data_IF_367284110461
#
_entry.id   IF_367284110461
#
_cell.length_a   1.000
_cell.length_b   1.000
_cell.length_c   1.000
_cell.angle_alpha   90.00
_cell.angle_beta   90.00
_cell.angle_gamma   90.00
#
_symmetry.space_group_name_H-M   'P 1'
#
loop_
_entity.id
_entity.type
_entity.pdbx_description
1 polymer ?
#
# COMPACT_ATOMS: atom_id res chain seq x y z
N UNK A 1 21.71 1.34 -11.00
CA UNK A 1 20.45 1.39 -11.53
C UNK A 1 20.58 1.94 -12.86
N UNK A 2 20.25 0.87 -14.18
CA UNK A 2 20.39 1.58 -15.34
C UNK A 2 19.23 2.31 -15.80
N UNK A 3 17.72 1.70 -15.67
CA UNK A 3 16.70 2.39 -16.04
C UNK A 3 15.88 2.29 -15.06
N UNK A 4 15.33 3.59 -15.02
CA UNK A 4 14.72 3.89 -13.42
C UNK A 4 12.63 4.08 -14.30
N UNK A 5 11.91 3.05 -13.25
CA UNK A 5 10.57 3.45 -14.22
C UNK A 5 10.09 4.14 -12.99
N UNK A 6 9.29 5.51 -13.22
CA UNK A 6 8.13 6.03 -12.40
C UNK A 6 6.81 5.89 -12.85
N UNK A 7 6.00 5.43 -11.37
CA UNK A 7 5.10 5.71 -11.49
C UNK A 7 4.45 7.03 -10.88
N UNK A 8 3.58 7.88 -11.71
CA UNK A 8 2.88 9.26 -11.25
C UNK A 8 1.86 8.93 -10.53
N UNK A 9 0.77 7.80 -10.56
CA UNK A 9 -0.25 7.90 -10.09
C UNK A 9 -0.56 7.94 -8.24
N UNK A 10 0.96 7.70 -7.82
CA UNK A 10 1.02 7.52 -6.27
C UNK A 10 0.99 8.55 -5.70
N UNK A 11 2.68 8.69 -5.62
CA UNK A 11 3.42 10.15 -4.66
C UNK A 11 2.83 11.58 -5.28
N UNK A 12 2.18 11.28 -6.74
CA UNK A 12 2.75 12.24 -7.23
C UNK A 12 1.33 12.97 -7.68
N UNK A 13 0.62 11.92 -7.18
CA UNK A 13 -0.77 12.51 -7.22
C UNK A 13 -1.59 12.83 -8.77
N UNK A 14 -0.88 12.54 -9.76
CA UNK A 14 -1.49 12.80 -11.46
C UNK A 14 -1.83 10.88 -12.05
N UNK A 15 -1.56 11.28 -13.59
CA UNK A 15 -1.60 9.78 -13.87
C UNK A 15 -0.83 10.01 -15.28
N UNK A 16 -0.08 8.63 -15.45
CA UNK A 16 1.00 8.36 -16.19
C UNK A 16 2.32 7.94 -15.73
N UNK A 17 3.37 7.36 -16.17
CA UNK A 17 4.41 7.29 -16.40
C UNK A 17 5.54 7.40 -17.18
N UNK A 18 6.93 7.79 -16.51
CA UNK A 18 8.14 7.59 -17.43
C UNK A 18 9.27 6.85 -17.50
N UNK A 19 10.21 6.67 -17.91
CA UNK A 19 11.49 5.95 -17.79
C UNK A 19 12.68 7.36 -17.36
N UNK A 20 13.57 6.72 -16.70
CA UNK A 20 14.97 7.70 -17.02
C UNK A 20 16.07 6.46 -17.00
N UNK A 21 17.29 7.05 -17.51
CA UNK A 21 17.93 6.17 -17.83
C UNK A 21 19.13 7.05 -19.03
N UNK A 22 19.65 6.11 -19.15
CA UNK A 22 20.85 6.56 -20.49
C UNK A 22 20.47 7.47 -21.65
N UNK A 23 20.71 8.23 -22.28
CA UNK A 23 20.10 8.56 -23.33
C UNK A 23 19.73 7.98 -24.49
N UNK A 24 20.97 6.63 -24.50
CA UNK A 24 20.61 5.67 -25.65
C UNK A 24 19.38 4.97 -25.51
N UNK A 25 19.93 4.29 -24.36
CA UNK A 25 18.25 3.53 -23.75
C UNK A 25 16.63 4.32 -23.73
N UNK A 26 17.25 5.70 -23.57
CA UNK A 26 15.45 6.15 -23.64
C UNK A 26 14.92 6.22 -24.66
N UNK A 27 16.14 6.33 -26.28
CA UNK A 27 16.27 6.81 -27.40
C UNK A 27 15.44 5.75 -28.23
N UNK A 28 15.92 4.23 -27.73
CA UNK A 28 15.80 3.17 -28.40
C UNK A 28 14.20 2.85 -27.96
N UNK A 29 13.48 3.16 -26.70
CA UNK A 29 12.47 2.62 -25.71
C UNK A 29 11.36 3.72 -26.52
N UNK A 30 12.21 4.98 -26.80
CA UNK A 30 11.31 6.41 -27.46
C UNK A 30 10.80 5.54 -29.18
N UNK A 31 11.83 4.90 -29.91
CA UNK A 31 11.87 4.48 -30.89
C UNK A 31 10.88 3.25 -31.33
N UNK A 32 11.14 2.35 -30.44
CA UNK A 32 10.96 0.96 -30.36
C UNK A 32 9.52 0.64 -29.70
N UNK A 33 9.60 1.22 -28.84
CA UNK A 33 8.09 1.05 -27.65
C UNK A 33 6.63 1.45 -28.24
N UNK A 34 5.99 0.11 -28.63
CA UNK A 34 4.61 -0.14 -29.11
C UNK A 34 3.38 0.92 -28.37
N UNK A 35 3.52 0.55 -26.60
CA UNK A 35 2.91 1.70 -26.39
C UNK A 35 3.06 2.97 -25.89
N UNK A 36 4.20 3.47 -26.30
CA UNK A 36 4.94 4.92 -26.37
C UNK A 36 4.64 5.26 -27.78
N UNK A 37 4.35 4.57 -28.63
CA UNK A 37 4.42 4.71 -29.97
C UNK A 37 3.01 5.15 -30.81
N UNK A 38 1.94 3.75 -30.31
CA UNK A 38 0.36 3.63 -30.56
C UNK A 38 -0.43 4.01 -29.57
N UNK A 39 -0.06 4.83 -28.85
CA UNK A 39 -0.98 5.39 -27.82
C UNK A 39 -1.02 7.15 -27.66
N UNK A 40 -1.93 7.48 -27.41
CA UNK A 40 -2.29 9.43 -27.03
C UNK A 40 -1.51 9.50 -25.92
N UNK A 41 -1.11 10.79 -26.08
CA UNK A 41 -0.21 11.60 -25.31
C UNK A 41 -0.67 11.81 -23.91
N UNK A 42 -0.31 11.60 -23.33
CA UNK A 42 -0.69 12.60 -21.58
C UNK A 42 -1.14 13.75 -21.79
N UNK A 43 -2.62 13.99 -21.41
CA UNK A 43 -3.18 15.64 -20.89
C UNK A 43 -1.77 16.59 -20.61
N UNK A 44 -1.88 17.43 -21.10
CA UNK A 44 -0.76 18.51 -20.79
C UNK A 44 -1.03 19.36 -19.55
N UNK A 45 -2.53 19.51 -18.88
CA UNK A 45 -2.30 19.85 -17.65
C UNK A 45 -2.04 18.52 -16.37
N UNK A 46 -2.35 17.17 -16.64
CA UNK A 46 -1.33 16.07 -15.64
C UNK A 46 0.08 16.12 -15.95
N UNK A 47 0.73 16.17 -16.95
CA UNK A 47 2.32 16.45 -16.70
C UNK A 47 2.52 18.12 -16.09
N UNK A 48 2.07 18.46 -15.90
CA UNK A 48 2.11 20.64 -15.47
C UNK A 48 2.07 19.88 -14.10
N UNK A 49 1.03 19.33 -13.55
CA UNK A 49 0.51 18.89 -12.08
C UNK A 49 1.76 17.59 -11.58
N UNK A 50 2.34 16.89 -12.26
CA UNK A 50 3.22 16.50 -11.94
C UNK A 50 4.50 17.36 -11.75
N UNK A 51 5.10 17.50 -12.38
CA UNK A 51 6.09 19.37 -12.49
C UNK A 51 6.30 19.58 -11.08
N UNK A 52 4.71 19.97 -10.94
CA UNK A 52 4.60 21.06 -9.58
C UNK A 52 5.03 20.21 -8.66
N UNK A 53 4.48 19.08 -8.63
CA UNK A 53 4.46 17.78 -7.42
C UNK A 53 6.08 17.11 -7.25
N UNK A 54 6.69 17.34 -8.27
CA UNK A 54 8.05 16.82 -8.26
C UNK A 54 8.62 18.42 -7.80
N UNK A 55 8.69 19.70 -8.07
CA UNK A 55 9.20 20.70 -7.31
C UNK A 55 9.21 20.61 -6.05
N UNK A 56 7.85 20.15 -5.60
CA UNK A 56 7.03 20.48 -3.60
C UNK A 56 7.79 19.49 -3.43
N UNK A 57 7.80 18.45 -3.81
CA UNK A 57 9.26 16.88 -2.98
C UNK A 57 10.54 17.22 -2.81
N UNK A 58 10.95 17.98 -4.08
CA UNK A 58 12.37 18.35 -3.54
C UNK A 58 12.91 19.91 -2.84
N UNK A 59 11.74 20.84 -2.50
CA UNK A 59 11.44 21.55 -1.48
C UNK A 59 11.75 21.34 -0.16
N UNK A 60 12.31 22.82 0.93
CA UNK A 60 11.78 22.50 2.05
C UNK A 60 10.37 21.66 2.58
N UNK A 61 9.54 22.04 2.04
CA UNK A 61 8.13 21.76 2.36
C UNK A 61 7.84 20.37 1.78
N UNK A 62 8.77 19.88 0.91
CA UNK A 62 8.66 18.36 0.42
C UNK A 62 9.44 17.74 1.89
N UNK A 63 10.67 17.63 1.65
CA UNK A 63 11.64 17.20 3.24
C UNK A 63 10.67 17.16 4.37
N UNK A 64 10.00 18.29 4.79
CA UNK A 64 8.99 18.25 5.38
C UNK A 64 8.11 17.36 6.09
N UNK A 65 7.47 16.63 4.55
CA UNK A 65 6.06 15.86 4.36
C UNK A 65 6.87 14.70 4.34
N UNK A 66 7.96 14.09 3.94
CA UNK A 66 8.60 12.94 3.96
C UNK A 66 8.86 12.37 5.46
N UNK A 67 9.87 13.65 5.64
CA UNK A 67 9.67 13.10 7.65
C UNK A 67 8.39 12.99 8.57
N UNK A 68 7.94 14.11 8.26
CA UNK A 68 6.25 13.92 8.78
C UNK A 68 5.96 12.21 8.62
N UNK A 69 5.79 11.86 7.13
CA UNK A 69 5.16 10.39 6.89
C UNK A 69 6.38 9.22 7.60
N UNK A 70 7.47 9.66 7.44
CA UNK A 70 8.34 8.75 8.19
C UNK A 70 8.35 8.27 9.76
N UNK A 71 7.81 9.66 10.35
CA UNK A 71 6.93 9.65 11.80
C UNK A 71 6.20 8.75 12.38
N UNK A 72 5.09 9.19 10.85
CA UNK A 72 3.40 8.52 10.94
C UNK A 72 3.44 7.05 10.95
N UNK A 73 4.54 6.35 10.16
CA UNK A 73 5.19 5.20 9.67
C UNK A 73 5.33 4.14 10.93
N UNK A 74 6.45 4.80 11.68
CA UNK A 74 7.03 4.37 12.95
C UNK A 74 5.82 4.54 13.75
N UNK A 75 5.23 5.79 14.04
CA UNK A 75 4.13 5.95 15.15
C UNK A 75 2.99 5.03 15.04
N UNK A 76 2.46 4.40 13.60
CA UNK A 76 1.33 3.58 13.69
C UNK A 76 1.86 2.26 13.64
N UNK A 77 3.13 1.69 13.39
CA UNK A 77 3.64 0.69 13.83
C UNK A 77 3.86 0.04 15.07
N UNK A 78 4.11 1.49 15.99
CA UNK A 78 4.00 0.91 17.36
C UNK A 78 2.58 1.04 18.09
N UNK A 79 1.70 1.95 17.75
CA UNK A 79 0.37 1.80 17.96
C UNK A 79 -0.63 0.39 17.78
N UNK A 80 -0.09 -0.10 16.21
CA UNK A 80 -0.42 -2.06 16.05
C UNK A 80 -0.12 -2.72 17.12
N UNK A 81 1.33 -2.46 17.41
CA UNK A 81 1.57 -3.02 18.89
C UNK A 81 2.42 -4.27 18.65
N UNK A 82 2.33 -5.59 19.39
CA UNK A 82 3.44 -6.13 19.56
C UNK A 82 3.03 -7.20 18.49
N UNK A 83 4.11 -8.21 18.03
CA UNK A 83 3.84 -8.59 16.70
C UNK A 83 3.41 -10.34 17.20
N UNK A 84 2.99 -10.63 18.80
CA UNK A 84 2.68 -11.67 19.40
C UNK A 84 1.24 -11.31 19.07
N UNK A 85 0.35 -10.42 19.69
CA UNK A 85 -1.10 -10.19 19.29
C UNK A 85 -1.76 -11.31 17.83
N UNK A 86 -0.56 -10.58 16.64
CA UNK A 86 -1.22 -11.01 15.62
C UNK A 86 -0.67 -12.28 14.88
N UNK A 87 0.16 -12.74 15.72
CA UNK A 87 0.54 -14.63 15.75
C UNK A 87 -0.53 -14.71 16.33
N UNK A 88 -0.77 -14.76 17.59
CA UNK A 88 -2.25 -15.33 17.99
C UNK A 88 -3.23 -15.41 17.54
N UNK A 89 -3.45 -14.82 16.45
CA UNK A 89 -4.49 -14.40 15.75
C UNK A 89 -4.10 -15.35 14.06
N UNK A 90 -3.09 -15.69 13.97
CA UNK A 90 -2.68 -16.56 13.11
C UNK A 90 -2.34 -15.55 11.52
N UNK A 91 -2.04 -14.04 12.20
CA UNK A 91 -1.50 -13.29 11.27
C UNK A 91 -0.06 -12.47 11.41
N UNK A 92 0.86 -11.91 10.52
CA UNK A 92 1.92 -11.50 10.76
C UNK A 92 1.89 -10.25 10.18
N UNK A 93 2.64 -8.82 11.06
CA UNK A 93 3.06 -7.74 10.51
C UNK A 93 4.09 -8.07 9.13
N UNK A 94 3.12 -7.75 7.88
CA UNK A 94 4.60 -7.59 6.96
C UNK A 94 4.88 -5.98 5.90
N UNK A 95 5.89 -6.17 5.83
CA UNK A 95 6.32 -4.60 4.91
C UNK A 95 7.60 -4.25 5.61
N UNK A 96 8.54 -3.53 4.89
CA UNK A 96 9.33 -2.74 5.29
C UNK A 96 9.74 -1.82 6.76
N UNK A 97 10.10 -1.60 7.66
CA UNK A 97 9.97 -0.72 8.76
C UNK A 97 9.67 1.33 8.25
N UNK A 98 10.56 1.06 6.82
CA UNK A 98 10.69 2.57 6.04
C UNK A 98 9.35 2.89 5.53
N UNK A 99 8.64 1.83 5.19
CA UNK A 99 7.74 1.46 4.26
C UNK A 99 6.23 2.14 4.30
N UNK A 100 5.78 3.43 3.45
CA UNK A 100 4.39 3.83 4.05
C UNK A 100 3.19 2.51 3.78
N UNK A 101 3.46 1.50 2.74
CA UNK A 101 2.58 0.21 3.20
C UNK A 101 3.00 -0.53 3.59
N UNK A 102 2.42 -1.27 4.84
CA UNK A 102 2.28 -2.57 5.59
C UNK A 102 1.45 -3.20 5.21
N UNK A 103 1.78 -4.63 5.51
CA UNK A 103 0.24 -5.75 5.76
C UNK A 103 0.11 -6.36 7.05
N UNK A 104 -0.65 -6.44 7.35
CA UNK A 104 -1.54 -7.60 8.22
C UNK A 104 -1.60 -8.87 7.51
N UNK A 105 -0.89 -9.79 7.33
CA UNK A 105 -0.91 -11.31 6.29
C UNK A 105 -0.82 -12.12 7.03
N UNK A 106 -2.08 -12.79 6.45
CA UNK A 106 -1.79 -14.52 7.04
C UNK A 106 -0.63 -15.36 7.39
N UNK A 107 -0.53 -15.72 7.90
CA UNK A 107 0.55 -16.52 8.11
C UNK A 107 0.43 -17.82 7.31
N UNK A 108 1.64 -17.90 6.27
CA UNK A 108 1.16 -19.42 5.50
C UNK A 108 1.10 -20.64 6.08
N UNK A 109 0.10 -21.61 6.00
CA UNK A 109 0.35 -22.80 6.35
C UNK A 109 -0.24 -23.95 5.13
N UNK A 110 0.25 -24.94 5.65
CA UNK A 110 0.12 -25.71 4.28
C UNK A 110 -1.53 -25.97 4.31
N UNK A 111 -2.38 -26.22 3.20
CA UNK A 111 -3.34 -26.83 3.01
C UNK A 111 -4.30 -25.22 3.90
N UNK A 112 -3.93 -24.14 3.44
CA UNK A 112 -5.21 -23.28 4.16
C UNK A 112 -5.71 -22.25 2.65
N UNK A 113 -7.01 -22.86 3.14
CA UNK A 113 -8.30 -21.99 2.16
C UNK A 113 -8.24 -20.76 1.96
N UNK A 114 -7.37 -19.93 0.83
CA UNK A 114 -7.28 -18.62 0.49
C UNK A 114 -8.92 -18.09 0.24
N UNK A 115 -10.10 -18.59 -0.04
CA UNK A 115 -10.93 -18.06 -0.04
C UNK A 115 -11.61 -18.19 0.91
N UNK A 116 -11.42 -19.06 2.10
CA UNK A 116 -11.74 -18.41 3.86
C UNK A 116 -11.19 -17.59 3.96
N UNK A 117 -10.00 -17.68 3.85
CA UNK A 117 -9.88 -16.25 4.65
C UNK A 117 -9.93 -14.75 3.71
N UNK A 118 -9.44 -14.98 2.64
CA UNK A 118 -10.37 -13.47 2.01
C UNK A 118 -11.96 -13.21 2.40
N UNK A 119 -12.94 -13.94 2.73
CA UNK A 119 -13.82 -13.77 2.74
C UNK A 119 -13.84 -13.42 4.60
N UNK A 120 -13.13 -13.73 5.32
CA UNK A 120 -13.01 -13.38 6.77
C UNK A 120 -12.24 -11.30 6.65
N UNK A 121 -11.47 -11.42 5.72
CA UNK A 121 -10.86 -10.18 5.62
C UNK A 121 -11.80 -9.57 4.91
N UNK A 122 -12.86 -9.68 4.16
CA UNK A 122 -13.40 -8.84 3.68
C UNK A 122 -14.41 -8.46 4.77
N UNK A 123 -14.77 -9.34 5.54
CA UNK A 123 -15.97 -9.10 6.88
C UNK A 123 -15.15 -8.23 7.93
N UNK A 124 -13.75 -8.18 8.26
CA UNK A 124 -12.70 -7.22 8.65
C UNK A 124 -12.66 -5.97 8.09
N UNK A 125 -13.17 -5.68 6.74
CA UNK A 125 -12.97 -4.60 6.01
C UNK A 125 -14.23 -3.92 6.44
N UNK A 126 -15.21 -4.37 6.36
CA UNK A 126 -17.01 -4.38 6.30
C UNK A 126 -17.27 -3.53 7.38
N UNK A 127 -16.61 -4.41 8.38
CA UNK A 127 -16.56 -4.04 10.17
C UNK A 127 -16.08 -2.80 10.36
N UNK A 128 -15.04 -2.93 10.15
CA UNK A 128 -13.66 -1.47 9.93
C UNK A 128 -14.09 -0.28 9.26
N UNK A 129 -15.14 -0.34 8.21
CA UNK A 129 -15.09 0.84 7.35
C UNK A 129 -17.29 1.09 8.03
N UNK A 130 -17.77 0.17 8.51
CA UNK A 130 -19.29 0.23 8.51
C UNK A 130 -18.96 1.03 9.78
N UNK A 131 -18.89 -0.12 10.77
CA UNK A 131 -18.76 0.51 12.71
C UNK A 131 -17.78 1.55 13.05
N UNK A 132 -16.18 1.65 12.21
CA UNK A 132 -15.24 2.38 12.72
C UNK A 132 -14.88 3.46 12.08
N UNK A 133 -15.35 3.53 10.90
CA UNK A 133 -15.63 4.47 9.62
C UNK A 133 -13.08 4.42 9.34
N UNK A 134 -12.87 3.20 9.61
CA UNK A 134 -11.72 3.12 8.97
C UNK A 134 -11.53 2.37 7.98
N UNK A 135 -10.82 2.42 6.51
CA UNK A 135 -10.84 2.44 5.93
C UNK A 135 -9.63 1.33 5.30
N UNK A 136 -9.78 0.19 5.00
CA UNK A 136 -8.52 -0.72 4.82
C UNK A 136 -8.49 -1.48 3.58
N UNK A 137 -7.48 -1.73 2.48
CA UNK A 137 -7.64 -2.75 1.19
C UNK A 137 -7.36 -3.84 1.73
N UNK A 138 -7.83 -4.43 1.21
CA UNK A 138 -6.85 -6.09 0.42
C UNK A 138 -6.74 -6.43 -1.03
N UNK A 139 -5.65 -6.75 -1.16
CA UNK A 139 -5.06 -7.02 -2.20
C UNK A 139 -5.58 -8.38 -3.07
N UNK A 140 -5.62 -8.34 -4.19
CA UNK A 140 -6.09 -9.47 -5.19
C UNK A 140 -4.95 -9.74 -6.13
N UNK A 141 -4.69 -10.80 -5.74
CA UNK A 141 -3.42 -11.51 -6.89
C UNK A 141 -3.83 -12.05 -8.27
N UNK A 142 -3.35 -12.25 -9.14
CA UNK A 142 -3.57 -12.87 -10.30
C UNK A 142 -3.23 -14.43 -9.97
N UNK A 143 -4.31 -15.53 -10.54
CA UNK A 143 -4.00 -16.66 -10.46
C UNK A 143 -2.89 -17.10 -11.44
N UNK A 144 -2.30 -16.26 -12.51
CA UNK A 144 -1.26 -16.38 -13.10
C UNK A 144 0.04 -15.78 -12.94
N UNK A 145 0.22 -15.95 -11.32
CA UNK A 145 1.10 -15.55 -10.59
C UNK A 145 1.93 -16.64 -10.16
N UNK A 146 3.59 -16.79 -10.59
CA UNK A 146 3.83 -18.10 -9.77
C UNK A 146 4.27 -18.47 -8.75
N UNK A 147 4.26 -17.06 -7.87
CA UNK A 147 3.87 -17.27 -6.12
C UNK A 147 3.13 -16.28 -5.72
N UNK A 148 1.69 -16.50 -5.60
CA UNK A 148 0.75 -15.75 -4.64
C UNK A 148 0.93 -16.07 -3.16
N UNK A 149 1.29 -14.50 -2.90
CA UNK A 149 1.11 -14.22 -1.49
C UNK A 149 -0.76 -14.46 -0.85
N UNK A 150 -0.04 -14.81 0.66
CA UNK A 150 -1.35 -15.01 1.38
C UNK A 150 -2.19 -13.60 1.71
N UNK A 151 -3.73 -13.92 1.64
CA UNK A 151 -4.31 -13.24 1.93
C UNK A 151 -4.17 -11.89 3.27
N UNK A 152 -4.14 -10.71 3.12
CA UNK A 152 -3.55 -9.74 3.89
C UNK A 152 -4.66 -8.45 3.97
N UNK A 153 -4.50 -8.00 4.69
CA UNK A 153 -4.83 -6.15 4.81
C UNK A 153 -3.77 -5.60 4.56
N UNK A 154 -4.12 -4.44 3.36
CA UNK A 154 -2.92 -4.01 2.75
C UNK A 154 -3.51 -2.45 3.96
N UNK A 155 -2.71 -1.79 4.57
CA UNK A 155 -2.57 -0.31 4.79
C UNK A 155 -1.78 0.39 4.19
N UNK A 156 -2.08 1.67 3.90
CA UNK A 156 -1.08 2.67 3.58
C UNK A 156 -1.47 4.00 4.56
N UNK A 157 -0.28 4.03 4.84
CA UNK A 157 0.38 5.65 5.96
C UNK A 157 0.38 6.87 4.97
N UNK A 158 -0.03 7.98 5.39
CA UNK A 158 0.23 9.25 5.00
C UNK A 158 0.87 10.12 5.72
N UNK A 159 1.66 10.90 5.08
CA UNK A 159 2.03 12.15 5.98
C UNK A 159 0.79 13.29 6.74
N UNK A 160 -0.34 13.23 6.10
CA UNK A 160 -1.74 13.62 6.12
C UNK A 160 -2.66 13.33 7.06
N UNK A 161 -2.01 11.78 7.98
CA UNK A 161 -2.80 11.20 8.55
C UNK A 161 -2.39 12.11 10.15
N UNK A 162 -2.93 12.22 11.09
CA UNK A 162 -3.11 13.10 12.07
C UNK A 162 -2.95 11.87 12.76
N UNK A 163 -1.75 12.11 13.83
CA UNK A 163 -1.19 10.82 15.45
C UNK A 163 -2.60 10.15 15.81
N UNK A 164 -3.57 11.32 16.09
CA UNK A 164 -4.88 10.57 16.90
C UNK A 164 -5.91 9.35 15.88
N UNK A 165 -5.90 9.96 14.42
CA UNK A 165 -6.29 9.13 13.62
C UNK A 165 -5.67 7.79 13.56
N UNK A 166 -4.20 7.70 13.28
CA UNK A 166 -3.51 6.48 13.52
C UNK A 166 -3.55 5.87 14.93
N UNK A 167 -3.49 6.25 15.85
CA UNK A 167 -4.28 5.66 16.95
C UNK A 167 -5.45 4.95 17.27
N UNK A 168 -6.53 5.52 16.58
CA UNK A 168 -7.77 4.99 16.60
C UNK A 168 -7.95 3.64 15.55
N UNK A 169 -7.11 3.97 14.45
CA UNK A 169 -7.23 3.00 13.44
C UNK A 169 -6.33 1.63 13.69
N UNK A 170 -5.55 1.83 14.46
CA UNK A 170 -4.62 0.65 15.26
C UNK A 170 -5.84 0.10 15.94
N UNK A 171 -6.29 0.88 17.15
CA UNK A 171 -7.22 0.21 17.92
C UNK A 171 -8.33 -0.52 17.15
N UNK A 172 -9.58 0.01 16.49
CA UNK A 172 -9.91 -0.59 15.72
C UNK A 172 -9.86 -2.09 14.56
N UNK A 173 -8.88 -1.77 14.32
CA UNK A 173 -7.73 -3.38 13.89
C UNK A 173 -7.54 -4.10 14.98
N UNK A 174 -7.24 -3.28 15.84
CA UNK A 174 -6.66 -4.47 16.73
C UNK A 174 -8.59 -5.23 17.87
N UNK A 175 -9.05 -4.44 17.44
CA UNK A 175 -10.58 -4.79 18.30
C UNK A 175 -11.20 -5.82 17.74
N UNK A 176 -11.20 -5.81 16.00
CA UNK A 176 -12.11 -6.39 15.19
C UNK A 176 -11.72 -7.70 14.81
N UNK A 177 -10.21 -7.66 14.33
CA UNK A 177 -9.48 -8.81 13.92
C UNK A 177 -10.07 -10.03 14.78
N UNK A 178 -9.72 -9.99 15.81
CA UNK A 178 -8.99 -11.57 16.79
C UNK A 178 -10.91 -11.97 16.68
N UNK A 179 -11.96 -10.96 17.00
CA UNK A 179 -13.26 -11.17 17.29
C UNK A 179 -13.59 -12.01 15.99
N UNK A 180 -14.05 -11.77 15.05
CA UNK A 180 -14.41 -12.24 13.49
C UNK A 180 -13.24 -13.78 13.62
N UNK A 181 -11.77 -13.65 13.37
CA UNK A 181 -11.37 -14.88 13.43
C UNK A 181 -11.80 -15.84 14.36
N UNK A 182 -11.83 -15.18 15.35
CA UNK A 182 -12.51 -16.63 16.51
C UNK A 182 -14.21 -16.78 16.27
N UNK A 183 -15.03 -16.05 15.82
CA UNK A 183 -16.21 -16.68 15.59
C UNK A 183 -16.20 -17.39 13.57
N UNK A 184 -15.35 -17.47 12.52
CA UNK A 184 -15.49 -17.53 11.39
C UNK A 184 -13.85 -18.95 12.03
N UNK A 185 -13.59 -19.65 12.88
CA UNK A 185 -13.24 -20.44 12.94
C UNK A 185 -13.65 -21.83 13.99
N UNK A 186 -14.71 -20.71 14.81
CA UNK A 186 -15.63 -21.52 15.59
C UNK A 186 -16.89 -22.24 15.00
N UNK A 187 -17.42 -21.84 13.65
CA UNK A 187 -18.38 -22.22 12.98
C UNK A 187 -17.58 -23.00 12.00
#
# INVERSE_FOLDING_TARGET
IEITVVDTGIALSTVGGFCCGDPVVVRHQRLSGSAYIFSASQPPFLATACIEAMKILDSQEGKSIMKKLQENIKVFREFLGNAEFYTDCGFQLDGDLESATLFIRKIPEENSDMQKWMKILYEVQYQLLMKHRVFVSIPRYSGFEHKIPSAALRISVSAGHETKDLEYAAHCIREVLPILVNEFMNN
#
